data_IF_782678097128
#
_entry.id   IF_782678097128
#
_cell.length_a   1.000
_cell.length_b   1.000
_cell.length_c   1.000
_cell.angle_alpha   90.00
_cell.angle_beta   90.00
_cell.angle_gamma   90.00
#
_symmetry.space_group_name_H-M   'P 1'
#
loop_
_entity.id
_entity.type
_entity.pdbx_description
1 polymer ?
#
# COMPACT_ATOMS: atom_id res chain seq x y z
N UNK A 1 14.09 24.21 -12.60
CA UNK A 1 13.32 25.21 -12.26
C UNK A 1 11.50 24.61 -13.30
N UNK A 2 10.37 24.49 -13.04
CA UNK A 2 9.21 23.94 -13.35
C UNK A 2 8.83 25.33 -14.15
N UNK A 3 8.39 25.41 -15.37
CA UNK A 3 7.34 26.46 -16.07
C UNK A 3 5.81 25.64 -16.82
N UNK A 4 4.80 26.49 -16.13
CA UNK A 4 3.79 25.95 -16.71
C UNK A 4 3.52 27.12 -17.88
N UNK A 5 2.92 27.04 -19.34
CA UNK A 5 2.74 28.04 -20.30
C UNK A 5 1.52 27.83 -20.99
N UNK A 6 0.50 28.66 -20.92
CA UNK A 6 -0.26 28.35 -21.48
C UNK A 6 0.03 29.35 -22.89
N UNK A 7 -0.18 28.60 -24.01
CA UNK A 7 0.17 29.51 -25.15
C UNK A 7 -1.15 29.28 -26.11
N UNK A 8 -1.83 30.15 -26.94
CA UNK A 8 -2.64 30.32 -27.90
C UNK A 8 -2.56 31.32 -28.88
N UNK A 9 -3.05 30.22 -30.01
CA UNK A 9 -2.50 31.77 -31.48
C UNK A 9 -3.86 31.07 -32.36
N UNK A 10 -4.28 32.75 -32.47
CA UNK A 10 -5.21 33.06 -33.33
C UNK A 10 -5.00 33.38 -34.25
N UNK A 11 -6.19 33.65 -35.60
CA UNK A 11 -6.40 33.89 -36.78
C UNK A 11 -7.23 34.85 -36.75
N UNK A 12 -8.73 34.57 -36.13
CA UNK A 12 -9.62 35.53 -36.47
C UNK A 12 -10.42 35.62 -35.14
N UNK A 13 -10.11 35.77 -33.96
CA UNK A 13 -10.66 35.41 -33.08
C UNK A 13 -11.16 36.52 -32.00
N UNK A 14 -12.22 36.54 -31.28
CA UNK A 14 -12.84 37.50 -30.52
C UNK A 14 -12.15 37.59 -29.18
N UNK A 15 -11.75 36.11 -28.84
CA UNK A 15 -11.29 35.87 -26.93
C UNK A 15 -11.13 34.65 -26.99
N UNK A 16 -10.01 34.18 -26.17
CA UNK A 16 -9.38 33.55 -25.53
C UNK A 16 -9.12 33.35 -23.72
N UNK A 17 -9.83 33.00 -23.05
CA UNK A 17 -10.24 33.29 -21.46
C UNK A 17 -9.48 31.85 -20.88
N UNK A 18 -8.63 32.19 -20.21
CA UNK A 18 -8.33 31.25 -18.59
C UNK A 18 -8.78 32.02 -17.30
N UNK A 19 -9.69 30.83 -16.61
CA UNK A 19 -10.31 31.14 -15.34
C UNK A 19 -9.71 30.25 -14.39
N UNK A 20 -9.71 30.43 -13.05
CA UNK A 20 -9.67 29.56 -11.41
C UNK A 20 -8.44 28.89 -11.97
N UNK A 21 -7.54 29.21 -12.68
CA UNK A 21 -5.96 28.02 -12.49
C UNK A 21 -5.24 27.68 -11.22
N UNK A 22 -5.70 26.94 -10.46
CA UNK A 22 -5.06 26.63 -9.10
C UNK A 22 -3.90 25.15 -9.60
N UNK A 23 -2.50 25.63 -9.18
CA UNK A 23 -1.79 25.01 -8.65
C UNK A 23 -1.27 24.30 -7.45
N UNK A 24 -1.15 22.84 -7.05
CA UNK A 24 -1.00 22.52 -5.67
C UNK A 24 0.34 21.84 -5.70
N UNK A 25 1.45 21.83 -4.89
CA UNK A 25 2.55 21.03 -4.75
C UNK A 25 2.38 19.83 -4.27
N UNK A 26 2.99 18.58 -4.69
CA UNK A 26 3.16 17.50 -3.95
C UNK A 26 4.16 17.73 -2.75
N UNK A 27 2.95 17.17 -1.57
CA UNK A 27 3.67 16.70 -0.49
C UNK A 27 5.10 16.33 -0.18
N UNK A 28 6.51 16.62 0.35
CA UNK A 28 7.48 15.94 0.42
C UNK A 28 7.56 14.68 1.20
N UNK A 29 5.91 14.83 2.18
CA UNK A 29 6.11 13.13 2.97
C UNK A 29 4.56 12.84 2.43
N UNK A 30 4.34 11.76 1.78
CA UNK A 30 3.23 11.12 1.76
C UNK A 30 3.37 9.49 1.21
N UNK A 31 3.09 8.80 2.36
CA UNK A 31 3.19 7.32 2.13
C UNK A 31 1.71 6.79 1.86
N UNK A 32 1.48 5.94 0.85
CA UNK A 32 0.06 5.30 1.36
C UNK A 32 0.14 3.60 0.92
N UNK A 33 -0.48 2.80 1.58
CA UNK A 33 -0.54 2.04 0.84
C UNK A 33 -2.01 1.84 -0.23
N UNK A 34 -1.67 1.14 -1.53
CA UNK A 34 -2.52 1.05 -2.29
C UNK A 34 -3.37 -0.07 -2.92
N UNK A 35 -2.48 -1.48 -2.01
CA UNK A 35 -2.93 -2.77 -2.21
C UNK A 35 -2.61 -3.33 -1.00
N UNK A 36 -3.47 -4.07 -0.45
CA UNK A 36 -2.97 -5.33 0.86
C UNK A 36 -3.93 -6.63 0.29
N UNK A 37 -3.45 -7.85 1.09
CA UNK A 37 -3.75 -9.21 1.39
C UNK A 37 -3.32 -9.78 2.67
N UNK A 38 -3.72 -10.92 2.99
CA UNK A 38 -3.84 -11.26 4.06
C UNK A 38 -3.35 -12.86 3.54
N UNK A 39 -3.49 -12.94 2.69
CA UNK A 39 -3.58 -14.90 2.32
C UNK A 39 -2.34 -15.31 1.69
N UNK A 40 -1.28 -13.76 0.93
CA UNK A 40 -0.23 -13.66 1.12
C UNK A 40 0.20 -14.71 -1.07
N UNK A 41 -0.69 -13.90 -1.78
CA UNK A 41 -1.03 -14.18 -2.83
C UNK A 41 0.39 -13.33 -3.54
N UNK A 42 1.43 -12.69 -3.05
CA UNK A 42 2.65 -11.80 -3.79
C UNK A 42 3.67 -12.62 -3.08
N UNK A 43 3.78 -12.17 -2.04
CA UNK A 43 5.48 -12.91 -1.51
C UNK A 43 5.19 -13.90 -1.40
N UNK A 44 4.45 -14.82 0.09
CA UNK A 44 3.99 -15.51 0.62
C UNK A 44 3.76 -16.93 -0.34
N UNK A 45 3.42 -16.53 -1.54
CA UNK A 45 2.27 -17.78 -2.27
C UNK A 45 4.09 -18.30 -3.26
N UNK A 46 5.00 -16.98 -3.18
CA UNK A 46 6.16 -17.57 -4.09
C UNK A 46 7.47 -18.64 -2.71
N UNK A 47 6.94 -18.64 -1.71
CA UNK A 47 7.87 -19.37 -1.37
C UNK A 47 7.02 -20.41 -0.19
N UNK A 48 5.63 -20.30 0.31
CA UNK A 48 4.68 -21.09 0.95
C UNK A 48 3.94 -22.38 0.12
N UNK A 49 3.91 -22.08 -1.61
CA UNK A 49 2.78 -23.06 -2.44
C UNK A 49 1.68 -23.06 -2.28
N UNK A 50 1.31 -22.02 -1.52
CA UNK A 50 -0.70 -22.23 -0.67
C UNK A 50 -1.05 -21.49 -2.38
N UNK A 51 -2.89 -21.53 -1.92
CA UNK A 51 -3.27 -20.65 -2.63
C UNK A 51 -3.70 -19.20 -2.62
N UNK A 52 -2.77 -18.49 -1.73
CA UNK A 52 -2.82 -17.42 -1.38
C UNK A 52 -4.15 -16.18 -1.40
N UNK A 53 -4.84 -17.01 -1.10
CA UNK A 53 -6.41 -16.35 -1.35
C UNK A 53 -7.23 -16.00 -0.05
N UNK A 54 -7.52 -14.56 -0.05
CA UNK A 54 -8.27 -13.66 0.68
C UNK A 54 -9.60 -14.04 0.65
N UNK A 55 -10.16 -15.25 2.02
CA UNK A 55 -10.97 -15.53 2.17
C UNK A 55 -11.37 -14.72 3.70
N UNK A 56 -12.28 -14.26 3.43
CA UNK A 56 -13.33 -13.66 5.21
C UNK A 56 -13.49 -14.88 6.00
N UNK A 57 -13.54 -16.16 5.65
CA UNK A 57 -13.99 -17.38 6.44
C UNK A 57 -12.64 -18.43 5.99
N UNK A 58 -11.69 -18.71 6.77
CA UNK A 58 -10.68 -19.90 6.65
C UNK A 58 -11.41 -20.94 7.73
N UNK A 59 -11.86 -22.33 7.50
CA UNK A 59 -11.39 -23.42 7.99
C UNK A 59 -10.46 -23.45 8.54
N UNK A 60 -10.02 -23.96 10.34
CA UNK A 60 -8.78 -23.76 11.19
C UNK A 60 -7.85 -25.06 10.81
N UNK A 61 -8.18 -26.17 10.33
CA UNK A 61 -7.39 -26.92 9.48
C UNK A 61 -6.85 -26.35 7.89
N UNK A 62 -7.03 -25.48 7.04
CA UNK A 62 -6.38 -24.35 5.90
C UNK A 62 -5.68 -23.39 6.90
N UNK A 63 -6.09 -22.79 7.72
CA UNK A 63 -4.93 -21.71 8.80
C UNK A 63 -4.07 -22.41 9.11
N UNK A 64 -4.19 -23.64 9.33
CA UNK A 64 -2.83 -24.18 9.87
C UNK A 64 -1.78 -24.44 9.21
N UNK A 65 -2.65 -24.95 7.56
CA UNK A 65 -1.71 -25.60 6.85
C UNK A 65 -0.72 -24.58 5.94
N UNK A 66 -1.80 -23.10 6.06
CA UNK A 66 -1.11 -22.10 5.34
C UNK A 66 -1.77 -20.83 6.37
N UNK A 67 -1.03 -20.71 7.64
CA UNK A 67 -1.09 -19.56 8.03
C UNK A 67 -1.18 -17.99 7.28
N UNK A 68 -1.67 -16.99 7.90
CA UNK A 68 -1.61 -15.90 7.45
C UNK A 68 -1.00 -15.20 7.04
N UNK A 69 -0.65 -14.48 6.12
CA UNK A 69 0.71 -13.82 5.46
C UNK A 69 0.34 -12.20 4.81
N UNK A 70 0.72 -11.38 5.99
CA UNK A 70 -0.01 -9.88 5.82
C UNK A 70 1.31 -9.29 4.68
N UNK A 71 0.37 -8.47 3.72
CA UNK A 71 1.50 -8.02 2.81
C UNK A 71 0.79 -6.47 2.03
N UNK A 72 1.29 -5.75 2.08
CA UNK A 72 1.05 -4.67 1.12
C UNK A 72 2.07 -3.87 0.16
N UNK A 73 1.04 -3.37 -0.75
CA UNK A 73 2.29 -2.57 -1.88
C UNK A 73 2.20 -1.30 -1.00
N UNK A 74 3.39 -0.84 -0.93
CA UNK A 74 4.07 0.90 0.11
C UNK A 74 4.06 1.41 -1.45
N UNK A 75 3.64 3.11 -1.62
CA UNK A 75 4.00 3.71 -2.06
C UNK A 75 4.11 5.27 -1.94
N UNK A 76 5.16 5.75 -2.67
CA UNK A 76 5.57 6.81 -2.27
C UNK A 76 5.15 7.68 -2.92
N UNK A 77 4.18 8.78 -2.70
CA UNK A 77 3.56 9.95 -3.52
C UNK A 77 3.62 11.07 -2.78
N UNK A 78 5.00 11.07 -2.21
CA UNK A 78 5.50 12.73 -1.90
C UNK A 78 6.64 12.76 -2.81
N UNK A 79 7.41 13.65 -2.69
CA UNK A 79 8.69 14.22 -3.59
C UNK A 79 9.91 13.41 -2.99
N UNK A 80 10.01 13.41 -1.12
CA UNK A 80 11.08 13.23 -0.79
C UNK A 80 10.99 11.44 -1.00
N UNK A 81 12.48 11.14 -0.86
CA UNK A 81 12.71 9.63 -0.92
C UNK A 81 12.53 9.18 0.81
N UNK A 82 11.79 8.02 0.67
CA UNK A 82 11.17 8.42 2.26
C UNK A 82 11.65 6.54 2.50
N UNK A 83 12.39 6.14 3.95
CA UNK A 83 12.70 5.10 4.36
C UNK A 83 11.12 4.78 5.19
N UNK A 84 10.92 3.23 4.69
CA UNK A 84 9.45 2.93 5.01
C UNK A 84 9.39 1.41 5.46
N UNK A 85 8.22 1.34 6.04
CA UNK A 85 7.76 0.15 6.57
C UNK A 85 6.37 -0.16 7.03
N UNK A 86 5.82 -1.72 6.83
CA UNK A 86 4.45 -1.71 7.35
C UNK A 86 4.40 -2.19 8.39
N UNK A 87 3.11 -1.81 9.20
CA UNK A 87 3.15 -2.42 10.43
C UNK A 87 1.50 -2.80 10.52
N UNK A 88 1.16 -3.92 11.06
CA UNK A 88 0.58 -4.86 11.46
C UNK A 88 -0.13 -4.96 13.14
N UNK A 89 -1.39 -4.57 13.12
CA UNK A 89 -2.06 -5.06 14.56
C UNK A 89 -3.07 -5.84 14.08
N UNK A 90 -3.35 -7.05 14.63
CA UNK A 90 -4.57 -7.96 14.79
C UNK A 90 -5.36 -7.89 16.15
N UNK A 91 -6.24 -7.38 16.40
CA UNK A 91 -6.91 -7.66 17.32
C UNK A 91 -8.39 -8.73 17.40
N UNK A 92 -8.48 -8.93 18.51
CA UNK A 92 -9.80 -9.74 18.53
C UNK A 92 -11.03 -8.84 18.61
N UNK A 93 -12.43 -9.62 18.89
CA UNK A 93 -13.75 -9.22 19.03
C UNK A 93 -13.80 -8.25 20.32
N UNK A 94 -12.74 -8.11 21.27
CA UNK A 94 -12.76 -7.36 22.28
C UNK A 94 -11.56 -6.18 21.97
N UNK A 95 -11.44 -6.27 20.85
CA UNK A 95 -10.33 -5.01 20.53
C UNK A 95 -8.60 -5.18 20.94
N UNK A 96 -8.31 -6.44 21.88
CA UNK A 96 -6.80 -6.50 22.01
C UNK A 96 -6.36 -7.09 21.10
N UNK A 97 -5.01 -6.55 21.17
CA UNK A 97 -3.96 -7.13 20.21
C UNK A 97 -3.59 -8.40 20.66
N UNK A 98 -3.55 -9.33 19.52
CA UNK A 98 -3.39 -10.82 19.41
C UNK A 98 -2.44 -11.25 18.61
N UNK A 99 -1.79 -10.52 17.52
CA UNK A 99 -1.14 -10.46 16.82
C UNK A 99 -0.32 -8.85 16.76
N UNK A 100 1.37 -8.28 16.26
CA UNK A 100 1.86 -7.44 16.26
C UNK A 100 2.81 -7.98 15.06
N UNK A 101 2.76 -7.25 14.25
CA UNK A 101 4.24 -7.39 13.37
C UNK A 101 4.96 -6.25 12.46
N UNK A 102 5.94 -6.44 12.15
CA UNK A 102 6.18 -5.50 10.62
C UNK A 102 7.12 -6.04 9.59
N UNK A 103 7.25 -5.51 8.46
CA UNK A 103 7.99 -5.96 7.36
C UNK A 103 9.44 -5.23 7.71
N UNK A 104 10.34 -5.78 6.97
CA UNK A 104 11.75 -4.79 6.97
C UNK A 104 11.59 -3.59 6.06
N UNK A 105 12.66 -2.60 6.08
CA UNK A 105 12.61 -1.46 5.88
C UNK A 105 12.93 -1.26 4.18
N UNK A 106 11.87 -1.11 3.75
CA UNK A 106 12.54 0.04 2.52
C UNK A 106 12.79 1.43 2.39
N UNK A 107 13.71 1.40 1.17
CA UNK A 107 13.44 3.10 0.71
C UNK A 107 12.81 3.11 -0.70
N UNK A 108 11.90 3.94 -1.04
CA UNK A 108 11.36 4.53 -1.88
C UNK A 108 11.29 5.69 -2.23
N UNK A 109 12.12 5.73 -3.81
CA UNK A 109 11.87 7.30 -4.45
C UNK A 109 10.84 7.85 -4.89
N UNK A 110 10.77 9.14 -5.25
CA UNK A 110 9.79 9.51 -5.83
C UNK A 110 8.84 8.34 -6.69
N UNK A 111 7.47 8.60 -5.94
CA UNK A 111 6.44 8.05 -7.26
C UNK A 111 7.07 6.19 -7.19
N UNK A 112 7.86 5.84 -6.65
CA UNK A 112 8.34 4.29 -6.79
C UNK A 112 7.21 3.38 -5.58
N UNK A 113 7.24 2.50 -5.79
CA UNK A 113 6.39 1.92 -5.34
C UNK A 113 6.37 0.07 -5.29
N UNK A 114 6.56 -1.08 -3.84
CA UNK A 114 7.19 -1.52 -3.83
C UNK A 114 6.17 -2.87 -3.21
N UNK A 115 6.17 -3.79 -3.28
CA UNK A 115 5.76 -4.77 -2.04
C UNK A 115 6.48 -5.68 -1.01
N UNK A 116 5.46 -5.19 0.39
CA UNK A 116 6.38 -5.75 1.08
C UNK A 116 5.37 -7.04 2.40
N UNK A 117 5.87 -7.45 2.79
CA UNK A 117 5.67 -8.69 3.43
C UNK A 117 5.91 -8.69 5.12
N UNK A 118 4.90 -8.67 6.10
CA UNK A 118 6.01 -8.91 7.88
C UNK A 118 6.83 -10.00 7.84
N UNK A 119 7.48 -9.79 8.69
CA UNK A 119 8.44 -10.93 9.12
C UNK A 119 8.17 -11.93 9.74
N UNK A 120 6.77 -12.25 10.18
CA UNK A 120 6.18 -13.27 10.68
C UNK A 120 4.95 -13.77 10.03
N UNK A 121 4.64 -15.01 10.45
CA UNK A 121 3.25 -15.19 9.78
C UNK A 121 2.25 -15.57 10.78
N UNK A 122 0.70 -14.97 10.70
CA UNK A 122 -0.30 -15.28 12.32
C UNK A 122 -1.11 -16.14 11.81
N UNK A 123 -1.00 -17.42 12.90
CA UNK A 123 -1.76 -18.11 13.44
C UNK A 123 -2.99 -18.02 14.18
N UNK A 124 -4.05 -18.02 13.93
CA UNK A 124 -5.29 -17.77 14.86
C UNK A 124 -5.11 -19.19 16.08
N UNK A 125 -5.14 -19.02 17.03
CA UNK A 125 -5.30 -20.05 18.26
C UNK A 125 -6.81 -20.62 18.45
N UNK A 126 -8.13 -20.12 17.95
CA UNK A 126 -9.47 -20.19 17.92
C UNK A 126 -10.11 -19.13 16.52
N UNK A 127 -10.99 -20.28 16.69
CA UNK A 127 -12.04 -19.31 15.49
C UNK A 127 -12.65 -18.40 15.98
N UNK A 128 -12.97 -17.28 15.26
CA UNK A 128 -13.10 -16.10 15.59
C UNK A 128 -15.35 -16.29 15.25
#
# INVERSE_FOLDING_TARGET
VVYFRFHYEGEWDYAWMLDDVSFTETPNNKLTISDETYGGWWIGYLTAGGMGLDFTFNPMNQVTANPYHFEAVLKNQGIATQNSKLHVNVTDDLGTSVFRDSSSNLTLAMAEQDTVEVDNSFLPQNIG
#
